data_IF_060770534478
#
_entry.id   IF_060770534478
#
_cell.length_a   1.000
_cell.length_b   1.000
_cell.length_c   1.000
_cell.angle_alpha   90.00
_cell.angle_beta   90.00
_cell.angle_gamma   90.00
#
_symmetry.space_group_name_H-M   'P 1'
#
loop_
_entity.id
_entity.type
_entity.pdbx_description
1 polymer ?
#
# COMPACT_ATOMS: atom_id res chain seq x y z
N UNK A 1 4.27 -9.39 25.89
CA UNK A 1 4.77 -8.28 24.89
C UNK A 1 5.34 -7.98 23.63
N UNK A 2 6.54 -8.41 23.73
CA UNK A 2 7.65 -8.83 22.83
C UNK A 2 7.60 -9.54 22.22
N UNK A 3 7.49 -10.42 22.65
CA UNK A 3 7.02 -12.01 22.00
C UNK A 3 5.39 -12.26 20.91
N UNK A 4 4.65 -11.49 21.48
CA UNK A 4 3.63 -11.43 20.68
C UNK A 4 3.70 -10.45 19.58
N UNK A 5 4.59 -9.18 19.87
CA UNK A 5 5.39 -8.49 18.61
C UNK A 5 5.97 -9.30 17.50
N UNK A 6 6.55 -9.86 17.57
CA UNK A 6 7.60 -10.62 16.89
C UNK A 6 6.47 -11.99 16.26
N UNK A 7 5.68 -12.68 16.70
CA UNK A 7 4.89 -13.25 15.98
C UNK A 7 3.96 -12.84 14.84
N UNK A 8 3.58 -11.59 15.51
CA UNK A 8 3.25 -10.29 14.36
C UNK A 8 3.95 -9.75 13.04
N UNK A 9 5.03 -9.95 13.65
CA UNK A 9 5.75 -9.16 12.57
C UNK A 9 6.35 -10.08 11.49
N UNK A 10 6.38 -11.46 11.76
CA UNK A 10 6.74 -12.62 11.06
C UNK A 10 5.37 -12.99 10.30
N UNK A 11 4.43 -12.53 10.51
CA UNK A 11 3.12 -13.09 9.60
C UNK A 11 2.71 -12.07 8.37
N UNK A 12 3.53 -10.95 8.43
CA UNK A 12 3.92 -9.91 7.25
C UNK A 12 5.29 -10.17 5.96
N UNK A 13 5.67 -11.09 6.46
CA UNK A 13 7.29 -11.13 5.26
C UNK A 13 6.82 -11.86 3.89
N UNK A 14 6.48 -11.33 3.05
CA UNK A 14 6.31 -11.66 1.88
C UNK A 14 4.93 -11.67 1.37
N UNK A 15 3.74 -11.14 2.38
CA UNK A 15 2.52 -10.49 2.60
C UNK A 15 2.23 -9.51 1.54
N UNK A 16 1.30 -10.14 0.45
CA UNK A 16 0.57 -8.55 -0.01
C UNK A 16 -0.50 -8.11 0.99
N UNK A 17 -0.88 -6.59 0.49
CA UNK A 17 -1.60 -6.26 0.83
C UNK A 17 -2.73 -5.00 -0.05
N UNK A 18 -3.76 -6.28 -0.37
CA UNK A 18 -5.08 -6.06 -1.23
C UNK A 18 -5.83 -5.36 -1.07
N UNK A 19 -6.41 -6.09 0.21
CA UNK A 19 -7.61 -5.49 1.26
C UNK A 19 -7.34 -5.58 2.61
N UNK A 20 -8.20 -4.42 3.03
CA UNK A 20 -7.91 -4.51 4.75
C UNK A 20 -8.85 -5.71 5.14
N UNK A 21 -9.72 -6.17 4.42
CA UNK A 21 -10.41 -7.61 5.11
C UNK A 21 -9.54 -8.35 4.87
N UNK A 22 -8.28 -8.93 4.34
CA UNK A 22 -7.58 -10.05 4.70
C UNK A 22 -6.44 -9.88 5.52
N UNK A 23 -7.31 -8.94 6.63
CA UNK A 23 -6.02 -8.73 7.72
C UNK A 23 -7.55 -8.61 9.21
N UNK A 24 -6.49 -9.25 10.26
CA UNK A 24 -7.36 -9.42 11.64
C UNK A 24 -7.16 -7.59 11.98
N UNK A 25 -7.88 -7.76 12.80
CA UNK A 25 -7.46 -6.67 13.91
C UNK A 25 -6.43 -6.35 14.30
N UNK A 26 -5.90 -7.55 14.38
CA UNK A 26 -4.64 -6.94 15.87
C UNK A 26 -3.81 -6.75 14.84
N UNK A 27 -3.69 -7.13 13.28
CA UNK A 27 -2.51 -7.01 11.80
C UNK A 27 -2.93 -5.45 11.82
N UNK A 28 -3.93 -4.77 11.16
CA UNK A 28 -4.05 -3.43 11.48
C UNK A 28 -4.02 -2.43 12.30
N UNK A 29 -4.31 -3.28 13.77
CA UNK A 29 -3.68 -1.42 15.06
C UNK A 29 -2.01 -2.06 14.56
N UNK A 30 -1.23 -3.15 14.43
CA UNK A 30 0.17 -3.60 14.52
C UNK A 30 0.43 -1.88 13.12
N UNK A 31 0.11 -2.18 11.91
CA UNK A 31 0.30 -1.55 10.75
C UNK A 31 -0.06 0.06 11.21
N UNK A 32 -0.56 0.55 12.09
CA UNK A 32 -1.28 1.51 12.01
C UNK A 32 -0.45 2.51 13.07
N UNK A 33 0.52 1.17 14.17
CA UNK A 33 1.32 1.47 14.77
C UNK A 33 2.63 1.71 14.76
N UNK A 34 2.87 0.95 14.02
CA UNK A 34 4.14 1.30 12.81
C UNK A 34 4.30 2.73 11.94
N UNK A 35 3.40 2.59 10.98
CA UNK A 35 2.74 3.99 10.57
C UNK A 35 3.04 4.90 11.68
N UNK A 36 2.46 5.35 12.46
CA UNK A 36 2.28 6.14 13.54
C UNK A 36 3.96 6.26 14.04
N UNK A 37 4.85 5.05 14.15
CA UNK A 37 6.13 5.22 14.51
C UNK A 37 6.86 5.99 13.54
N UNK A 38 6.88 5.31 12.03
CA UNK A 38 8.06 6.00 11.23
C UNK A 38 7.67 7.16 11.13
N UNK A 39 6.46 7.33 10.84
CA UNK A 39 5.81 9.00 11.06
C UNK A 39 6.55 9.91 12.44
N UNK A 40 6.58 9.46 13.36
CA UNK A 40 7.95 10.18 13.96
C UNK A 40 8.79 10.20 14.06
N UNK A 41 9.92 9.05 13.16
CA UNK A 41 10.91 8.90 12.80
C UNK A 41 11.02 10.22 11.98
N UNK A 42 10.73 10.48 10.83
CA UNK A 42 10.72 11.25 9.77
C UNK A 42 10.30 12.54 10.26
N UNK A 43 9.30 13.00 11.38
CA UNK A 43 9.03 14.52 11.75
C UNK A 43 10.87 14.87 12.68
N UNK A 44 11.21 13.33 13.51
CA UNK A 44 12.26 14.02 14.18
C UNK A 44 13.39 14.11 13.27
N UNK A 45 13.29 13.83 11.95
CA UNK A 45 14.25 13.72 11.37
C UNK A 45 15.17 12.57 11.40
N UNK A 46 14.77 11.06 11.94
CA UNK A 46 15.82 10.15 11.88
C UNK A 46 15.83 9.27 10.87
N UNK A 47 16.95 9.16 10.43
CA UNK A 47 17.20 8.27 9.16
C UNK A 47 16.63 6.68 9.82
N UNK A 48 16.28 5.59 8.73
CA UNK A 48 15.89 4.25 9.16
C UNK A 48 15.36 3.75 7.46
N UNK A 49 16.73 3.41 7.54
CA UNK A 49 16.96 2.36 6.13
C UNK A 49 16.46 0.85 6.37
N UNK A 50 14.91 1.17 6.67
CA UNK A 50 14.39 -0.78 6.76
C UNK A 50 14.68 -1.20 5.62
N UNK A 51 14.93 -0.48 4.33
CA UNK A 51 14.07 -0.95 2.72
C UNK A 51 15.72 -1.03 2.02
N UNK A 52 16.78 -0.92 2.67
CA UNK A 52 17.98 -0.47 2.15
C UNK A 52 18.42 -1.61 1.10
N UNK A 53 18.69 -1.03 -0.22
CA UNK A 53 19.25 -1.86 -1.20
C UNK A 53 17.69 -2.36 -1.65
N UNK A 54 16.49 -2.43 -1.29
CA UNK A 54 15.37 -2.93 -2.47
C UNK A 54 14.98 -2.07 -3.29
N UNK A 55 14.29 -2.55 -4.19
CA UNK A 55 13.79 -1.96 -5.51
C UNK A 55 12.25 -2.26 -5.72
N UNK A 56 11.33 -0.95 -5.70
CA UNK A 56 10.19 -0.82 -6.01
C UNK A 56 9.62 -0.64 -6.71
N UNK A 57 8.76 -1.09 -7.45
CA UNK A 57 7.67 -1.35 -8.73
C UNK A 57 6.71 0.23 -8.47
N UNK A 58 6.21 1.00 -8.94
CA UNK A 58 4.98 1.71 -8.39
C UNK A 58 4.28 1.83 -10.32
N UNK A 59 3.51 0.87 -9.92
CA UNK A 59 2.86 0.47 -11.24
C UNK A 59 1.45 1.38 -11.23
N UNK A 60 1.49 1.88 -12.32
CA UNK A 60 -0.20 2.68 -12.12
C UNK A 60 -0.77 3.02 -13.87
N UNK A 61 -1.77 2.21 -13.91
CA UNK A 61 -2.72 2.54 -14.93
C UNK A 61 -3.48 3.67 -15.05
N UNK A 62 -3.86 4.70 -13.63
CA UNK A 62 -4.24 5.69 -13.17
C UNK A 62 -3.14 6.69 -12.87
N UNK A 63 -3.55 8.16 -13.77
CA UNK A 63 -2.28 9.28 -13.06
C UNK A 63 -2.62 9.67 -11.34
N UNK A 64 -1.61 10.04 -10.51
CA UNK A 64 -2.16 10.33 -9.23
C UNK A 64 -1.29 10.67 -8.78
N UNK A 65 -1.19 11.99 -8.41
CA UNK A 65 -0.09 13.07 -7.67
C UNK A 65 0.57 12.41 -6.34
N UNK A 66 -1.08 12.65 -5.75
CA UNK A 66 -0.33 12.28 -4.04
C UNK A 66 0.17 10.66 -4.03
N UNK A 67 -0.66 9.48 -4.39
CA UNK A 67 -0.24 8.28 -4.26
C UNK A 67 1.39 8.13 -4.99
N UNK A 68 1.55 8.84 -6.04
CA UNK A 68 3.03 8.48 -6.57
C UNK A 68 3.80 9.03 -5.71
N UNK A 69 3.76 10.60 -5.38
CA UNK A 69 4.50 11.17 -4.20
C UNK A 69 4.73 11.06 -2.66
N UNK A 70 3.57 9.89 -2.31
CA UNK A 70 3.78 9.52 -1.21
C UNK A 70 4.47 8.03 -0.58
N UNK A 71 4.43 7.07 -2.00
CA UNK A 71 4.92 5.99 -2.42
C UNK A 71 6.39 6.05 -2.44
N UNK A 72 7.07 7.21 -3.69
CA UNK A 72 8.55 7.70 -3.72
C UNK A 72 8.96 7.73 -2.24
N UNK A 73 8.63 8.87 -1.80
CA UNK A 73 8.88 9.70 -0.58
C UNK A 73 9.39 8.40 0.97
N UNK A 74 7.64 7.73 0.27
CA UNK A 74 8.25 6.51 1.17
C UNK A 74 9.04 5.21 1.56
N UNK A 75 9.32 5.00 -0.01
CA UNK A 75 10.60 4.18 -0.15
C UNK A 75 11.41 4.92 -0.19
N UNK A 76 12.23 6.07 -0.38
CA UNK A 76 13.23 6.94 -0.63
C UNK A 76 13.76 6.85 1.00
N UNK A 77 12.90 7.13 1.96
CA UNK A 77 12.77 7.61 3.43
C UNK A 77 13.10 6.09 3.95
N UNK A 78 13.00 5.20 2.70
CA UNK A 78 13.37 3.78 3.83
C UNK A 78 14.36 3.06 3.55
N UNK A 79 15.04 4.14 2.61
CA UNK A 79 16.70 3.25 1.93
C UNK A 79 16.18 2.36 0.49
N UNK A 80 14.95 2.64 -0.08
CA UNK A 80 15.16 1.89 -1.27
C UNK A 80 15.10 2.66 -2.27
N UNK A 81 14.36 1.91 -3.77
CA UNK A 81 14.88 2.70 -4.73
C UNK A 81 13.41 2.45 -5.79
N UNK A 82 12.61 3.54 -5.66
CA UNK A 82 11.09 3.49 -6.28
C UNK A 82 11.17 3.52 -7.85
N UNK A 83 10.55 2.47 -8.72
CA UNK A 83 11.02 2.48 -10.37
C UNK A 83 9.22 3.11 -10.97
N UNK A 84 8.83 4.24 -11.21
CA UNK A 84 7.52 4.59 -11.75
C UNK A 84 7.47 3.86 -13.32
N UNK A 85 6.59 2.84 -13.24
CA UNK A 85 6.10 2.48 -14.57
C UNK A 85 4.35 3.18 -14.68
N UNK A 86 4.66 3.87 -15.69
CA UNK A 86 3.49 4.83 -15.76
C UNK A 86 2.24 3.94 -17.10
N UNK A 87 1.32 4.08 -17.18
CA UNK A 87 0.18 3.28 -18.48
C UNK A 87 0.63 3.57 -19.81
N UNK A 88 1.99 4.74 -19.87
CA UNK A 88 2.60 4.83 -21.11
C UNK A 88 3.56 4.28 -21.58
N UNK A 89 4.33 3.62 -20.22
CA UNK A 89 5.63 3.27 -20.35
C UNK A 89 5.65 1.51 -19.99
N UNK A 90 4.04 1.13 -19.77
CA UNK A 90 4.49 -0.34 -20.29
C UNK A 90 3.05 -0.82 -21.04
N UNK A 91 3.65 -2.15 -21.09
CA UNK A 91 2.64 -3.22 -22.03
C UNK A 91 1.49 -3.82 -21.52
N UNK A 92 1.38 -3.96 -20.05
CA UNK A 92 0.49 -3.95 -19.50
C UNK A 92 -1.02 -3.86 -19.93
N UNK A 93 -1.74 -5.07 -20.25
CA UNK A 93 -3.17 -5.76 -20.56
C UNK A 93 -3.36 -4.95 -22.36
N UNK A 94 -2.32 -4.48 -22.66
CA UNK A 94 -2.33 -4.59 -24.33
C UNK A 94 -1.31 -5.79 -25.01
N UNK A 95 -0.17 -5.98 -25.00
CA UNK A 95 0.47 -7.15 -25.70
C UNK A 95 1.15 -7.73 -24.34
N UNK A 96 0.91 -7.98 -23.69
CA UNK A 96 1.29 -9.01 -22.19
C UNK A 96 0.34 -9.06 -21.54
N UNK A 97 0.40 -10.32 -20.74
CA UNK A 97 -0.70 -10.59 -19.99
C UNK A 97 -0.46 -10.14 -18.64
N UNK A 98 -1.57 -10.15 -17.53
CA UNK A 98 -0.79 -9.43 -16.20
C UNK A 98 -0.06 -10.61 -15.21
N UNK A 99 -0.30 -11.60 -15.57
CA UNK A 99 0.32 -12.98 -15.22
C UNK A 99 2.10 -12.89 -15.90
N UNK A 100 2.36 -12.49 -16.93
CA UNK A 100 3.71 -12.11 -17.60
C UNK A 100 4.23 -11.25 -17.40
N UNK A 101 3.91 -10.03 -16.94
CA UNK A 101 4.30 -8.92 -16.66
C UNK A 101 4.35 -8.64 -15.11
N UNK A 102 3.69 -9.67 -14.34
CA UNK A 102 3.59 -9.69 -13.03
C UNK A 102 5.51 -10.64 -12.55
N UNK A 103 5.28 -11.54 -13.51
CA UNK A 103 6.52 -12.88 -13.57
C UNK A 103 7.80 -11.84 -14.09
N UNK A 104 8.06 -11.01 -14.86
CA UNK A 104 8.68 -9.96 -14.94
C UNK A 104 9.13 -9.16 -14.07
N UNK A 105 8.31 -8.12 -13.76
CA UNK A 105 8.31 -7.60 -11.92
C UNK A 105 9.25 -7.63 -11.02
N UNK A 106 8.50 -9.30 -10.73
CA UNK A 106 8.77 -9.80 -9.62
C UNK A 106 9.98 -10.74 -9.38
N UNK A 107 11.12 -10.74 -10.52
CA UNK A 107 12.20 -10.66 -11.11
C UNK A 107 13.35 -9.35 -10.69
N UNK A 108 12.67 -8.39 -11.05
CA UNK A 108 13.66 -7.10 -11.47
C UNK A 108 13.17 -6.76 -9.62
N UNK A 109 12.10 -6.64 -9.17
CA UNK A 109 11.83 -5.71 -8.07
C UNK A 109 11.13 -6.80 -6.54
N UNK A 110 11.74 -5.83 -5.46
CA UNK A 110 11.59 -6.78 -4.09
C UNK A 110 10.01 -6.11 -3.90
N UNK A 111 9.21 -5.51 -4.39
CA UNK A 111 8.39 -5.25 -4.03
C UNK A 111 7.61 -4.19 -5.32
N UNK A 112 5.89 -3.99 -5.53
CA UNK A 112 5.12 -3.78 -6.65
C UNK A 112 3.62 -3.20 -5.60
N UNK A 113 3.78 -2.00 -5.74
CA UNK A 113 2.92 -1.20 -5.62
C UNK A 113 1.99 -0.99 -6.79
N UNK A 114 0.85 -0.87 -6.43
CA UNK A 114 -0.03 -0.83 -7.89
C UNK A 114 -1.02 -0.01 -7.77
N UNK A 115 -1.54 0.82 -8.45
CA UNK A 115 -2.38 1.75 -8.68
C UNK A 115 -3.52 1.41 -10.01
N UNK A 116 -4.90 0.94 -9.87
CA UNK A 116 -5.39 0.73 -11.32
C UNK A 116 -6.87 0.53 -10.78
N UNK A 117 -7.70 0.28 -11.96
CA UNK A 117 -9.13 -0.03 -11.69
C UNK A 117 -9.50 -1.59 -11.32
N UNK A 118 -8.97 -2.89 -11.66
CA UNK A 118 -9.60 -4.29 -11.81
C UNK A 118 -8.53 -4.54 -10.28
N UNK A 119 -9.59 -4.76 -9.43
CA UNK A 119 -9.09 -5.49 -8.23
C UNK A 119 -8.04 -7.23 -8.82
N UNK A 120 -8.94 -7.59 -9.41
CA UNK A 120 -8.58 -8.85 -9.83
C UNK A 120 -7.23 -8.66 -10.64
N UNK A 121 -6.97 -7.74 -11.24
CA UNK A 121 -5.30 -7.56 -11.53
C UNK A 121 -4.37 -7.42 -10.48
N UNK A 122 -4.62 -6.90 -9.90
CA UNK A 122 -3.88 -6.57 -8.38
C UNK A 122 -3.47 -7.99 -7.56
N UNK A 123 -4.74 -8.57 -7.87
CA UNK A 123 -4.60 -9.87 -7.29
C UNK A 123 -3.31 -11.23 -8.18
N UNK A 124 -3.97 -10.99 -9.06
CA UNK A 124 -3.08 -11.42 -10.22
C UNK A 124 -1.66 -11.42 -9.87
N UNK A 125 -0.83 -10.12 -9.93
CA UNK A 125 0.09 -9.54 -9.94
C UNK A 125 0.63 -10.01 -8.23
N UNK A 126 0.00 -9.71 -7.89
CA UNK A 126 0.31 -10.63 -5.93
C UNK A 126 0.43 -12.25 -6.54
N UNK A 127 -0.54 -13.04 -7.02
CA UNK A 127 -0.06 -14.34 -7.25
C UNK A 127 1.11 -14.76 -7.97
N UNK A 128 1.57 -14.25 -9.21
CA UNK A 128 2.34 -14.59 -9.76
C UNK A 128 3.61 -13.76 -9.83
N UNK A 129 3.72 -12.54 -9.32
CA UNK A 129 5.05 -11.86 -9.28
C UNK A 129 6.08 -12.61 -8.30
N UNK A 130 5.13 -13.15 -6.76
CA UNK A 130 6.42 -13.44 -6.28
C UNK A 130 6.93 -13.11 -4.94
N UNK A 131 6.69 -11.72 -4.92
CA UNK A 131 7.14 -10.83 -4.25
C UNK A 131 5.63 -9.94 -3.67
N UNK A 132 5.45 -9.12 -2.64
CA UNK A 132 4.67 -8.55 -1.89
C UNK A 132 4.09 -7.60 -2.86
N UNK A 133 2.81 -7.29 -2.83
CA UNK A 133 2.31 -6.10 -3.67
C UNK A 133 0.73 -5.56 -3.18
N UNK A 134 1.10 -4.12 -2.86
CA UNK A 134 0.56 -2.95 -2.16
C UNK A 134 -0.47 -2.87 -3.09
N UNK A 135 -1.96 -2.86 -2.86
CA UNK A 135 -3.46 -1.52 -3.58
C UNK A 135 -2.64 -0.63 -3.13
N UNK A 136 -2.34 0.34 -3.80
CA UNK A 136 -2.75 1.84 -3.91
C UNK A 136 -3.67 2.60 -4.53
N UNK A 137 -4.66 1.64 -5.09
CA UNK A 137 -6.27 1.88 -5.18
C UNK A 137 -6.20 0.94 -6.20
N UNK A 138 -7.68 0.18 -5.98
CA UNK A 138 -8.71 -0.20 -7.33
C UNK A 138 -10.06 0.88 -7.36
N UNK A 139 -11.15 -0.09 -7.94
CA UNK A 139 -12.19 0.59 -7.79
C UNK A 139 -13.07 0.11 -7.15
N UNK A 140 -12.49 -1.00 -6.19
CA UNK A 140 -13.14 -1.77 -4.90
C UNK A 140 -12.54 -1.48 -3.20
N UNK A 141 -10.88 -1.67 -3.67
CA UNK A 141 -10.11 -0.80 -2.93
C UNK A 141 -9.09 -0.14 -2.39
N UNK A 142 -9.23 0.64 -1.24
CA UNK A 142 -7.82 1.21 -1.11
C UNK A 142 -7.33 1.41 0.31
N UNK A 143 -7.06 0.15 0.44
CA UNK A 143 -6.50 -0.21 1.64
C UNK A 143 -5.39 0.42 2.44
N UNK A 144 -4.38 1.49 1.84
CA UNK A 144 -3.40 2.06 2.09
C UNK A 144 -3.70 3.52 2.27
N UNK A 145 -4.83 4.06 1.79
CA UNK A 145 -5.34 5.00 2.12
C UNK A 145 -6.52 5.17 3.64
N UNK A 146 -6.87 3.51 3.84
CA UNK A 146 -7.62 3.28 5.09
C UNK A 146 -6.58 3.10 6.34
N UNK A 147 -5.82 3.07 6.27
CA UNK A 147 -4.68 3.12 7.07
C UNK A 147 -4.37 4.11 7.73
N UNK A 148 -4.26 5.27 6.46
CA UNK A 148 -3.89 7.03 6.29
C UNK A 148 -4.91 7.42 7.21
N UNK A 149 -6.20 6.78 7.03
CA UNK A 149 -7.76 7.48 7.80
C UNK A 149 -7.78 6.87 8.56
N UNK A 150 -7.40 6.05 9.49
CA UNK A 150 -7.20 5.22 10.61
C UNK A 150 -6.47 5.83 11.97
N UNK A 151 -4.93 6.00 11.28
CA UNK A 151 -3.94 6.81 12.08
C UNK A 151 -4.51 8.32 12.12
N UNK A 152 -5.03 9.12 11.27
CA UNK A 152 -5.53 10.56 11.73
C UNK A 152 -7.01 10.31 12.44
N UNK A 153 -7.60 9.64 12.54
CA UNK A 153 -8.93 9.17 13.45
C UNK A 153 -7.74 9.30 15.21
N UNK A 154 -7.26 8.21 15.02
CA UNK A 154 -6.61 7.57 16.31
C UNK A 154 -5.57 9.02 16.81
N UNK A 155 -5.05 9.81 16.09
CA UNK A 155 -4.63 11.01 16.25
C UNK A 155 -5.38 12.08 16.58
N UNK A 156 -6.47 12.22 16.19
CA UNK A 156 -7.11 13.42 16.58
C UNK A 156 -8.07 13.19 17.56
N UNK A 157 -8.87 11.93 17.84
CA UNK A 157 -9.78 11.22 18.87
C UNK A 157 -9.42 10.65 19.75
N UNK A 158 -7.66 9.65 19.79
CA UNK A 158 -7.17 9.10 20.98
C UNK A 158 -7.58 7.96 20.90
N UNK A 159 -8.76 7.30 19.68
CA UNK A 159 -9.63 5.88 19.60
C UNK A 159 -10.05 5.48 18.57
N UNK A 160 -10.31 4.58 17.96
CA UNK A 160 -11.03 4.24 16.56
C UNK A 160 -12.45 3.60 16.71
N UNK A 161 -12.71 3.05 17.81
CA UNK A 161 -13.79 2.21 18.63
C UNK A 161 -14.65 3.06 19.24
N UNK A 162 -15.81 2.77 18.56
CA UNK A 162 -17.71 3.56 18.76
C UNK A 162 -17.43 5.04 17.57
N UNK A 163 -16.50 4.98 17.11
CA UNK A 163 -16.80 6.43 15.87
C UNK A 163 -17.59 5.62 14.79
N UNK A 164 -18.22 6.72 13.84
CA UNK A 164 -18.77 6.70 12.97
C UNK A 164 -17.81 7.63 11.81
N UNK A 165 -16.78 6.60 10.55
CA UNK A 165 -16.31 7.30 9.68
C UNK A 165 -17.31 7.72 8.23
N UNK A 166 -17.54 8.30 8.05
CA UNK A 166 -18.37 9.04 6.64
C UNK A 166 -17.21 9.24 5.30
N UNK A 167 -16.92 8.21 4.36
CA UNK A 167 -16.53 8.74 3.34
C UNK A 167 -17.44 9.40 2.35
N UNK A 168 -16.90 10.78 2.32
CA UNK A 168 -17.42 11.58 0.74
C UNK A 168 -16.26 11.79 0.06
N UNK A 169 -17.00 11.64 -1.13
CA UNK A 169 -16.09 12.45 -2.68
C UNK A 169 -16.88 13.59 -3.21
N UNK A 170 -16.27 14.68 -3.34
CA UNK A 170 -17.05 15.82 -3.70
C UNK A 170 -17.65 15.97 -5.22
N UNK A 171 -17.14 14.71 -6.03
CA UNK A 171 -18.29 13.94 -7.08
C UNK A 171 -19.12 12.78 -7.44
N UNK A 172 -19.52 12.10 -5.93
CA UNK A 172 -20.47 11.33 -5.66
C UNK A 172 -21.75 12.49 -5.52
N UNK A 173 -23.09 12.55 -5.92
CA UNK A 173 -24.14 12.89 -5.86
C UNK A 173 -24.38 11.73 -4.89
N UNK A 174 -24.79 11.62 -3.06
CA UNK A 174 -25.31 11.11 -3.01
C UNK A 174 -26.94 10.53 -3.71
N UNK A 175 -27.67 9.59 -4.19
CA UNK A 175 -28.57 8.91 -4.14
C UNK A 175 -29.83 9.99 -2.95
N UNK A 176 -30.20 10.96 -2.80
CA UNK A 176 -31.46 11.58 -2.68
C UNK A 176 -32.14 10.63 -2.20
N UNK A 177 -32.77 9.74 -1.02
CA UNK A 177 -33.84 9.07 -1.15
C UNK A 177 -35.04 10.03 -0.08
#
# INVERSE_FOLDING_TARGET
RRQRQMCIRDRFQGRSFLAEKDFTRAELEYLIGLSAHLKDLKKRNIQHHYLAGKNIALLFEKTSTRTRAAFTTAAIDLGAHPEYLGANDIQLGKKESTEDTAKVLGRMFDGIEFRGFSQRMVEELAEFSGVPVWNGLTDEWHPTQMLADYLTVQENFGRLEGLTLAVSYTHLTLPTN
#
